data_IF_437835042913
#
_entry.id   IF_437835042913
#
_cell.length_a   1.000
_cell.length_b   1.000
_cell.length_c   1.000
_cell.angle_alpha   90.00
_cell.angle_beta   90.00
_cell.angle_gamma   90.00
#
_symmetry.space_group_name_H-M   'P 1'
#
loop_
_entity.id
_entity.type
_entity.pdbx_description
1 polymer ?
#
# COMPACT_ATOMS: atom_id res chain seq x y z
N UNK A 1 -7.20 -17.32 25.36
CA UNK A 1 -6.85 -17.15 24.06
C UNK A 1 -6.46 -16.04 24.31
N UNK A 2 -5.05 -16.15 23.31
CA UNK A 2 -4.31 -14.76 23.11
C UNK A 2 -5.29 -14.25 22.37
N UNK A 3 -5.17 -12.79 23.09
CA UNK A 3 -6.05 -11.81 22.42
C UNK A 3 -5.65 -10.78 21.47
N UNK A 4 -4.29 -10.16 21.70
CA UNK A 4 -3.55 -9.89 20.72
C UNK A 4 -2.86 -10.47 19.29
N UNK A 5 -3.87 -10.19 18.57
CA UNK A 5 -3.95 -10.04 17.09
C UNK A 5 -3.48 -10.89 16.39
N UNK A 6 -4.22 -11.58 15.24
CA UNK A 6 -3.17 -12.30 13.73
C UNK A 6 -2.40 -11.03 13.40
N UNK A 7 -1.67 -11.27 12.49
CA UNK A 7 -0.39 -10.26 11.80
C UNK A 7 -0.68 -10.37 10.18
N UNK A 8 -0.27 -9.35 9.42
CA UNK A 8 -0.49 -9.67 7.99
C UNK A 8 0.61 -10.22 7.59
N UNK A 9 0.70 -11.20 6.66
CA UNK A 9 2.21 -11.63 6.08
C UNK A 9 2.20 -11.15 4.47
N UNK A 10 3.15 -10.83 4.22
CA UNK A 10 3.56 -10.64 2.52
C UNK A 10 4.87 -11.27 2.15
N UNK A 11 4.17 -12.05 0.91
CA UNK A 11 4.77 -13.31 0.65
C UNK A 11 5.81 -12.25 -0.77
N UNK A 12 7.05 -12.80 -0.38
CA UNK A 12 8.31 -12.11 -1.70
C UNK A 12 8.94 -13.01 -2.25
N UNK A 13 9.51 -13.38 -3.29
CA UNK A 13 10.81 -14.42 -3.76
C UNK A 13 11.52 -14.47 -2.57
N UNK A 14 12.54 -13.40 -2.74
CA UNK A 14 13.74 -12.94 -2.15
C UNK A 14 13.89 -11.31 -1.43
N UNK A 15 13.59 -10.50 -1.59
CA UNK A 15 13.03 -9.31 -1.59
C UNK A 15 12.68 -8.61 -0.01
N UNK A 16 12.17 -9.62 1.04
CA UNK A 16 11.61 -9.27 2.19
C UNK A 16 12.65 -8.03 2.98
N UNK A 17 13.55 -8.67 3.42
CA UNK A 17 14.55 -7.39 4.12
C UNK A 17 14.37 -6.19 2.75
N UNK A 18 14.67 -5.96 1.89
CA UNK A 18 14.40 -5.18 1.13
C UNK A 18 13.63 -4.48 0.73
N UNK A 19 12.42 -4.86 0.92
CA UNK A 19 10.48 -4.40 0.75
C UNK A 19 10.35 -3.87 2.26
N UNK A 20 11.02 -4.51 3.15
CA UNK A 20 10.59 -3.63 4.68
C UNK A 20 11.43 -2.58 4.89
N UNK A 21 12.84 -3.02 4.55
CA UNK A 21 13.51 -1.44 4.09
C UNK A 21 12.82 -0.27 3.74
N UNK A 22 12.42 -0.95 2.59
CA UNK A 22 11.85 0.17 1.60
C UNK A 22 10.56 1.10 2.36
N UNK A 23 9.67 0.28 2.70
CA UNK A 23 8.34 0.43 3.51
C UNK A 23 8.67 1.45 4.50
N UNK A 24 9.73 1.19 5.62
CA UNK A 24 10.08 1.90 6.66
C UNK A 24 10.47 3.46 6.49
N UNK A 25 10.99 3.01 5.13
CA UNK A 25 11.97 4.61 4.82
C UNK A 25 10.78 5.64 4.34
N UNK A 26 9.74 4.62 3.93
CA UNK A 26 8.68 5.75 3.21
C UNK A 26 7.21 6.11 4.37
N UNK A 27 7.11 5.49 5.13
CA UNK A 27 5.85 5.39 6.79
C UNK A 27 6.79 6.53 7.83
N UNK A 28 5.99 7.72 8.17
CA UNK A 28 6.26 7.67 10.05
C UNK A 28 6.20 6.70 10.65
N UNK A 29 6.17 6.44 12.01
CA UNK A 29 6.08 5.43 13.19
C UNK A 29 6.62 4.12 12.39
N UNK A 30 7.55 3.84 11.48
CA UNK A 30 8.16 2.67 11.31
C UNK A 30 9.00 2.32 11.94
N UNK A 31 9.71 1.05 11.67
CA UNK A 31 11.03 0.18 12.30
C UNK A 31 10.60 -0.93 11.59
N UNK A 32 11.96 -1.33 11.84
CA UNK A 32 12.60 -2.76 11.56
C UNK A 32 12.51 -3.73 12.54
N UNK A 33 11.69 -4.90 12.42
CA UNK A 33 11.87 -6.08 13.93
C UNK A 33 12.96 -6.86 13.77
N UNK A 34 12.66 -8.20 14.10
CA UNK A 34 13.00 -9.41 14.04
C UNK A 34 13.91 -10.03 12.55
N UNK A 35 14.71 -10.06 12.07
CA UNK A 35 15.23 -10.64 11.19
C UNK A 35 15.62 -12.46 10.72
N UNK A 36 14.87 -13.31 10.47
CA UNK A 36 15.48 -14.42 10.78
C UNK A 36 15.83 -15.13 9.69
N UNK A 37 16.92 -15.76 9.48
CA UNK A 37 17.94 -16.03 8.45
C UNK A 37 17.90 -18.09 8.53
N UNK A 38 17.88 -18.53 7.39
CA UNK A 38 17.82 -20.34 7.16
C UNK A 38 18.94 -20.25 7.76
N UNK A 39 18.87 -21.36 8.77
CA UNK A 39 20.18 -22.32 9.10
C UNK A 39 20.62 -23.42 7.87
N UNK A 40 21.80 -24.34 8.52
CA UNK A 40 22.38 -24.75 7.92
C UNK A 40 21.34 -25.95 7.34
N UNK A 41 21.36 -26.86 6.42
CA UNK A 41 20.76 -27.37 5.73
C UNK A 41 18.91 -27.49 5.58
N UNK A 42 18.70 -26.22 5.82
CA UNK A 42 17.66 -25.51 5.65
C UNK A 42 17.39 -25.55 3.81
N UNK A 43 15.72 -25.53 3.36
CA UNK A 43 15.78 -25.33 1.49
C UNK A 43 16.13 -24.88 0.55
N UNK A 44 16.70 -23.40 1.41
CA UNK A 44 17.10 -22.38 0.58
C UNK A 44 18.58 -21.92 1.68
N UNK A 45 19.62 -21.33 0.54
CA UNK A 45 20.98 -21.02 0.99
C UNK A 45 21.07 -20.61 2.95
N UNK A 46 21.96 -21.24 3.47
CA UNK A 46 21.86 -20.71 5.11
C UNK A 46 22.33 -19.33 4.98
N UNK A 47 22.17 -18.34 6.15
CA UNK A 47 22.44 -16.96 5.79
C UNK A 47 21.48 -16.07 5.26
N UNK A 48 20.49 -16.40 4.35
CA UNK A 48 19.91 -15.78 2.97
C UNK A 48 18.85 -15.71 4.30
N UNK A 49 17.75 -14.31 4.03
CA UNK A 49 16.64 -14.04 5.14
C UNK A 49 15.28 -14.80 4.57
N UNK A 50 14.83 -15.37 5.96
CA UNK A 50 14.04 -16.28 5.69
C UNK A 50 12.68 -15.42 6.04
N UNK A 51 12.64 -14.44 6.85
CA UNK A 51 11.42 -13.68 7.73
C UNK A 51 11.94 -12.17 7.98
N UNK A 52 10.81 -11.44 7.74
CA UNK A 52 11.51 -9.77 8.20
C UNK A 52 9.88 -9.44 8.88
N UNK A 53 10.36 -9.30 10.04
CA UNK A 53 9.59 -8.68 11.01
C UNK A 53 9.42 -6.91 10.50
N UNK A 54 8.50 -6.41 10.59
CA UNK A 54 8.62 -4.24 10.50
C UNK A 54 7.51 -4.03 10.77
N UNK A 55 7.23 -2.32 11.30
CA UNK A 55 6.24 -1.81 11.25
C UNK A 55 6.00 -0.42 10.60
N UNK A 56 5.19 -0.49 9.85
CA UNK A 56 4.90 0.33 8.77
C UNK A 56 3.68 1.42 9.37
N UNK A 57 3.73 2.89 9.36
CA UNK A 57 2.73 3.83 9.93
C UNK A 57 1.87 3.06 10.78
N UNK A 58 2.93 2.57 12.19
CA UNK A 58 2.17 2.00 13.49
C UNK A 58 1.83 0.44 13.49
N UNK A 59 1.41 -0.19 11.70
CA UNK A 59 1.10 -1.25 11.66
C UNK A 59 2.06 -2.30 11.33
N UNK A 60 1.95 -3.61 11.74
CA UNK A 60 2.54 -4.38 12.44
C UNK A 60 2.83 -5.52 11.30
N UNK A 61 3.80 -5.93 10.15
CA UNK A 61 3.62 -6.92 9.25
C UNK A 61 4.91 -7.75 9.41
N UNK A 62 4.65 -9.19 8.80
CA UNK A 62 5.75 -10.34 8.60
C UNK A 62 5.91 -10.66 7.10
N UNK A 63 7.23 -10.58 6.73
CA UNK A 63 7.79 -10.31 5.43
C UNK A 63 8.56 -11.89 5.74
N UNK A 64 7.86 -13.22 4.25
CA UNK A 64 8.39 -13.80 4.01
C UNK A 64 8.97 -13.97 2.43
N UNK A 65 10.65 -14.40 2.39
CA UNK A 65 10.80 -15.16 1.06
C UNK A 65 10.35 -16.60 1.22
N UNK A 66 9.31 -16.44 0.60
CA UNK A 66 8.49 -17.66 -0.62
C UNK A 66 9.34 -18.26 -1.12
N UNK A 67 9.67 -17.37 -2.00
CA UNK A 67 9.85 -17.52 -3.89
C UNK A 67 8.76 -17.46 -4.59
N UNK A 68 8.53 -17.41 -5.95
CA UNK A 68 7.87 -17.10 -7.39
C UNK A 68 6.71 -17.70 -7.62
N UNK A 69 6.16 -18.47 -6.69
CA UNK A 69 5.61 -19.21 -6.54
C UNK A 69 4.03 -18.52 -6.31
N UNK A 70 4.09 -17.57 -5.97
CA UNK A 70 2.80 -17.07 -5.13
C UNK A 70 3.05 -15.56 -5.13
N UNK A 71 2.13 -14.85 -6.04
CA UNK A 71 1.86 -13.05 -6.42
C UNK A 71 0.93 -12.22 -6.13
N UNK A 72 1.58 -11.40 -5.81
CA UNK A 72 0.53 -10.21 -5.18
C UNK A 72 -0.56 -9.64 -6.44
N UNK A 73 -1.61 -9.28 -6.27
CA UNK A 73 -2.57 -9.36 -7.05
C UNK A 73 -3.59 -8.28 -5.95
N UNK A 74 -4.68 -7.97 -6.49
CA UNK A 74 -5.52 -6.92 -6.14
C UNK A 74 -6.80 -6.83 -5.13
N UNK A 75 -6.90 -8.04 -4.51
CA UNK A 75 -7.75 -8.51 -3.75
C UNK A 75 -6.96 -8.66 -2.02
N UNK A 76 -6.12 -7.86 -2.13
CA UNK A 76 -5.33 -7.33 -1.12
C UNK A 76 -4.82 -6.39 -1.13
N UNK A 77 -4.92 -5.12 -0.64
CA UNK A 77 -4.82 -3.73 -0.68
C UNK A 77 -4.34 -3.18 0.67
N UNK A 78 -3.43 -2.14 0.16
CA UNK A 78 -3.62 -1.19 1.70
C UNK A 78 -4.04 0.11 1.39
N UNK A 79 -4.45 0.70 2.07
CA UNK A 79 -5.18 1.93 1.59
C UNK A 79 -4.84 2.84 2.75
N UNK A 80 -4.22 3.79 1.76
CA UNK A 80 -3.54 5.37 2.75
C UNK A 80 -4.66 6.40 2.28
N UNK A 81 -4.91 6.76 3.25
CA UNK A 81 -5.54 8.12 3.59
C UNK A 81 -5.06 9.24 3.74
N UNK A 82 -5.35 10.50 2.87
CA UNK A 82 -4.18 11.64 2.71
C UNK A 82 -5.18 12.46 3.14
N UNK A 83 -4.40 13.75 4.06
CA UNK A 83 -5.19 14.84 4.64
C UNK A 83 -5.11 16.18 2.80
N UNK A 84 -4.38 16.11 2.66
CA UNK A 84 -3.78 16.85 1.52
C UNK A 84 -3.44 16.34 0.26
N UNK A 85 -2.63 17.06 -0.58
CA UNK A 85 -2.41 17.11 -1.98
C UNK A 85 -0.76 16.63 -1.76
N UNK A 86 -0.46 17.19 -0.61
CA UNK A 86 1.34 16.84 -0.75
C UNK A 86 1.49 15.65 -0.58
N UNK A 87 0.37 15.11 0.32
CA UNK A 87 0.46 13.52 0.72
C UNK A 87 0.08 12.44 -0.18
N UNK A 88 -0.70 13.14 -0.89
CA UNK A 88 -0.95 12.13 -1.93
C UNK A 88 -0.05 12.02 -2.96
N UNK A 89 0.62 13.04 -3.19
CA UNK A 89 1.84 13.47 -4.37
C UNK A 89 2.85 12.36 -3.46
N UNK A 90 3.61 12.75 -2.40
CA UNK A 90 4.38 11.77 -2.12
C UNK A 90 4.12 10.41 -1.96
N UNK A 91 2.89 9.89 -1.63
CA UNK A 91 2.97 8.25 -1.69
C UNK A 91 2.78 8.12 -3.25
N UNK A 92 2.19 8.41 -3.57
CA UNK A 92 1.98 7.81 -5.02
C UNK A 92 3.89 7.66 -5.79
N UNK A 93 4.34 8.59 -5.97
CA UNK A 93 5.47 9.23 -6.49
C UNK A 93 6.35 8.56 -5.98
N UNK A 94 6.62 7.93 -4.41
CA UNK A 94 7.50 7.18 -3.42
C UNK A 94 6.66 5.64 -3.88
N UNK A 95 5.82 5.23 -4.30
CA UNK A 95 5.25 3.88 -4.21
C UNK A 95 5.31 3.52 -5.77
N UNK A 96 5.27 4.23 -6.86
CA UNK A 96 5.52 4.18 -8.28
C UNK A 96 7.00 4.55 -8.56
N UNK A 97 7.80 4.70 -8.34
CA UNK A 97 9.25 5.29 -8.70
C UNK A 97 10.12 3.62 -8.54
N UNK A 98 11.15 3.37 -9.23
CA UNK A 98 11.81 2.32 -9.52
C UNK A 98 10.70 0.83 -9.50
N UNK A 99 10.29 0.99 -10.71
CA UNK A 99 9.48 -0.34 -11.34
C UNK A 99 7.99 -0.24 -10.59
N UNK A 100 7.55 0.70 -9.70
CA UNK A 100 5.88 0.64 -9.39
C UNK A 100 5.06 1.61 -10.57
N UNK A 101 3.88 0.96 -10.50
CA UNK A 101 2.70 0.58 -11.86
C UNK A 101 1.75 1.41 -11.13
N UNK A 102 1.88 2.99 -11.84
CA UNK A 102 0.42 3.68 -11.58
C UNK A 102 -0.69 2.71 -12.09
N UNK A 103 -2.36 3.06 -11.41
CA UNK A 103 -3.36 2.27 -11.76
C UNK A 103 -4.33 3.26 -11.59
N UNK A 104 -5.97 3.15 -11.71
CA UNK A 104 -6.93 4.43 -11.78
C UNK A 104 -7.37 4.04 -10.41
N UNK A 105 -8.13 5.73 -10.57
CA UNK A 105 -8.70 5.38 -8.89
C UNK A 105 -8.02 5.65 -7.63
N UNK A 106 -7.11 5.99 -7.83
CA UNK A 106 -5.87 5.90 -6.90
C UNK A 106 -5.05 4.81 -6.40
N UNK A 107 -5.17 3.64 -7.28
CA UNK A 107 -4.87 2.22 -6.98
C UNK A 107 -3.70 2.91 -7.78
N UNK A 108 -2.31 1.74 -7.33
CA UNK A 108 -1.32 1.56 -7.96
C UNK A 108 -0.32 0.34 -7.34
N UNK A 109 1.00 -0.14 -8.18
CA UNK A 109 1.25 -1.46 -7.40
C UNK A 109 2.69 -0.73 -7.21
N UNK A 110 3.51 -1.10 -6.23
CA UNK A 110 5.09 -0.82 -5.97
C UNK A 110 5.85 -1.69 -6.75
N UNK A 111 6.97 -1.71 -6.90
CA UNK A 111 7.92 -1.98 -7.32
C UNK A 111 8.45 -3.87 -7.28
N UNK A 112 7.28 -4.21 -5.87
CA UNK A 112 7.13 -5.65 -5.26
C UNK A 112 5.91 -6.50 -5.71
N UNK A 113 4.98 -5.21 -6.41
CA UNK A 113 3.89 -5.72 -6.86
C UNK A 113 2.84 -6.25 -5.94
N UNK A 114 2.86 -5.23 -4.65
CA UNK A 114 2.07 -5.21 -3.40
C UNK A 114 1.13 -3.70 -4.00
N UNK A 115 -0.21 -4.02 -4.24
CA UNK A 115 -1.42 -3.06 -4.34
C UNK A 115 -1.57 -2.37 -3.32
N UNK A 116 -1.34 -0.80 -3.75
CA UNK A 116 -1.60 0.15 -2.47
C UNK A 116 -3.12 1.25 -3.32
N UNK A 117 -3.95 1.61 -2.36
CA UNK A 117 -4.54 2.68 -2.62
C UNK A 117 -4.33 4.41 -1.85
N UNK A 118 -4.01 5.15 -2.99
CA UNK A 118 -3.45 6.62 -2.06
C UNK A 118 -4.51 7.10 -2.20
N UNK A 119 -5.20 7.84 -1.83
CA UNK A 119 -7.00 7.89 -1.73
C UNK A 119 -7.59 9.51 -0.51
N UNK A 120 -7.99 10.25 -1.17
CA UNK A 120 -8.05 11.28 0.07
C UNK A 120 -9.02 10.97 0.95
N UNK A 121 -8.90 11.77 2.14
CA UNK A 121 -10.16 11.29 3.56
C UNK A 121 -11.45 11.65 2.64
N UNK A 122 -11.88 12.11 2.34
CA UNK A 122 -13.23 12.85 1.75
C UNK A 122 -13.78 11.86 0.66
N UNK A 123 -13.10 11.09 0.05
CA UNK A 123 -13.27 10.53 -1.24
C UNK A 123 -14.78 9.67 -1.06
N UNK A 124 -14.65 8.71 0.02
CA UNK A 124 -15.52 7.61 0.55
C UNK A 124 -16.70 8.48 0.92
N UNK A 125 -16.76 9.74 1.67
CA UNK A 125 -17.81 10.32 1.79
C UNK A 125 -18.05 11.15 0.43
N UNK A 126 -17.72 11.72 -0.26
CA UNK A 126 -18.14 12.00 -1.80
C UNK A 126 -19.25 11.05 -2.55
N UNK A 127 -18.52 10.08 -3.01
CA UNK A 127 -19.07 8.95 -3.30
C UNK A 127 -19.92 7.87 -3.03
N UNK A 128 -20.01 8.22 -1.68
CA UNK A 128 -21.10 7.91 -1.18
C UNK A 128 -22.52 8.45 -0.86
N UNK A 129 -22.19 10.06 -1.02
CA UNK A 129 -22.84 11.14 -0.67
C UNK A 129 -25.00 10.43 -0.72
N UNK A 130 -26.05 11.22 0.48
CA UNK A 130 -27.01 10.95 0.13
C UNK A 130 -27.65 11.65 -1.12
N UNK A 131 -26.98 12.55 -1.61
CA UNK A 131 -27.35 13.22 -2.83
C UNK A 131 -26.92 12.66 -3.73
N UNK A 132 -27.58 11.90 -4.91
CA UNK A 132 -27.42 10.99 -5.80
C UNK A 132 -26.62 11.51 -7.26
N UNK A 133 -27.29 12.94 -6.76
CA UNK A 133 -25.94 13.54 -8.25
C UNK A 133 -24.72 14.48 -8.18
N UNK A 134 -24.59 14.37 -6.36
CA UNK A 134 -23.44 14.84 -5.80
C UNK A 134 -22.31 14.11 -6.17
N UNK A 135 -23.14 12.73 -5.63
CA UNK A 135 -21.94 11.23 -5.51
C UNK A 135 -21.77 10.76 -7.14
N UNK A 136 -22.80 10.82 -7.66
CA UNK A 136 -22.16 10.70 -9.31
C UNK A 136 -21.23 11.27 -10.28
N UNK A 137 -21.17 13.06 -9.84
CA UNK A 137 -19.93 13.44 -10.08
C UNK A 137 -18.90 13.18 -9.70
N UNK A 138 -18.75 13.10 -8.16
CA UNK A 138 -17.99 13.08 -8.05
C UNK A 138 -16.76 11.62 -8.51
N UNK A 139 -17.90 10.73 -8.33
CA UNK A 139 -17.55 8.79 -8.83
C UNK A 139 -17.48 9.46 -10.11
N UNK A 140 -17.56 10.06 -11.19
CA UNK A 140 -17.09 10.15 -12.49
C UNK A 140 -15.92 10.48 -12.49
N UNK A 141 -15.30 11.32 -11.69
CA UNK A 141 -14.35 12.42 -11.91
C UNK A 141 -13.06 11.45 -11.07
N UNK A 142 -13.70 10.90 -9.99
CA UNK A 142 -12.59 9.80 -9.70
C UNK A 142 -12.11 8.48 -10.88
N UNK A 143 -13.00 8.86 -11.30
CA UNK A 143 -12.93 7.04 -12.17
C UNK A 143 -12.36 7.53 -13.74
N UNK A 144 -11.79 8.83 -14.10
CA UNK A 144 -11.22 9.78 -14.79
C UNK A 144 -9.92 9.86 -14.57
N UNK A 145 -9.49 9.78 -13.55
CA UNK A 145 -8.22 9.99 -13.02
C UNK A 145 -7.12 8.96 -12.47
N UNK A 146 -5.72 8.53 -12.79
CA UNK A 146 -4.90 7.26 -12.09
C UNK A 146 -4.80 8.70 -10.54
N UNK A 147 -3.35 9.22 -10.48
CA UNK A 147 -3.68 9.63 -9.35
C UNK A 147 -4.52 10.63 -9.36
N UNK A 148 -5.25 10.86 -7.66
CA UNK A 148 -6.36 11.20 -7.59
C UNK A 148 -5.69 13.14 -7.55
N UNK A 149 -6.32 14.24 -8.15
CA UNK A 149 -6.55 15.65 -7.25
C UNK A 149 -7.81 15.70 -6.84
N UNK A 150 -7.19 16.39 -5.29
CA UNK A 150 -8.11 16.90 -4.31
C UNK A 150 -9.04 17.83 -5.00
N UNK A 151 -8.27 19.10 -5.38
CA UNK A 151 -9.08 20.16 -6.17
C UNK A 151 -10.38 19.91 -6.73
N UNK A 152 -10.20 18.87 -7.86
CA UNK A 152 -10.49 18.84 -8.95
C UNK A 152 -11.86 17.53 -8.49
N UNK A 153 -11.63 16.93 -7.42
CA UNK A 153 -12.63 16.04 -7.17
C UNK A 153 -13.85 16.68 -6.18
N UNK A 154 -13.33 17.86 -5.52
CA UNK A 154 -14.07 18.42 -4.95
C UNK A 154 -14.88 19.68 -5.57
N UNK A 155 -14.52 20.17 -6.68
CA UNK A 155 -14.97 20.92 -7.97
C UNK A 155 -16.35 19.60 -8.45
N UNK A 156 -15.92 18.83 -9.03
CA UNK A 156 -16.96 18.09 -9.54
C UNK A 156 -18.12 17.62 -8.78
N UNK A 157 -17.80 17.30 -7.23
CA UNK A 157 -18.60 17.09 -6.02
C UNK A 157 -19.66 18.60 -6.41
N UNK A 158 -18.94 19.76 -5.83
CA UNK A 158 -19.51 21.14 -5.83
C UNK A 158 -20.63 21.10 -7.02
N UNK A 159 -20.28 20.48 -8.37
CA UNK A 159 -20.71 20.98 -9.55
C UNK A 159 -20.38 21.72 -10.23
N UNK A 160 -19.27 22.28 -9.75
CA UNK A 160 -18.15 23.12 -10.78
C UNK A 160 -17.41 22.86 -12.05
#
# INVERSE_FOLDING_TARGET
MATDGFTTCLWFDNEAEEAAHYYVSIFKNSSIGRIARYPEEAPRPAGTVMTVEFTANGQKFFALNGGPEFKFNEAISFVIYCENQEEIDYYWTKLTENGGEPGPCGWLKDKYGVSWQVTPERLDDMVSDPDPAKAQRAMTAMLSMGKLDIAALEKAYAGE
#
